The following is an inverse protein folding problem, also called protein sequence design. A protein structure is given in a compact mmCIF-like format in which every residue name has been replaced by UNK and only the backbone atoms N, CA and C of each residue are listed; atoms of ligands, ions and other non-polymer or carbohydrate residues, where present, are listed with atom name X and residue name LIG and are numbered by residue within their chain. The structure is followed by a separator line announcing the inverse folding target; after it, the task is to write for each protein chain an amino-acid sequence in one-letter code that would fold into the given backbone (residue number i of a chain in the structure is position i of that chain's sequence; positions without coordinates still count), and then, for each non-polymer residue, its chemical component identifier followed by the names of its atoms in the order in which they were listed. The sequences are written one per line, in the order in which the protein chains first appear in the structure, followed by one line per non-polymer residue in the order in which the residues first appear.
data_IF_317192198667
#
_entry.id   IF_317192198667
#
_cell.length_a   1.000
_cell.length_b   1.000
_cell.length_c   1.000
_cell.angle_alpha   90.00
_cell.angle_beta   90.00
_cell.angle_gamma   90.00
#
_symmetry.space_group_name_H-M   'P 1'
#
loop_
_entity.id
_entity.type
_entity.pdbx_description
1 polymer ?
#
# COMPACT_ATOMS: atom_id res chain seq x y z
N UNK A 1 7.47 -47.99 -37.04
CA UNK A 1 8.89 -47.11 -37.12
C UNK A 1 8.19 -45.58 -36.74
N UNK A 2 9.32 -44.50 -36.00
CA UNK A 2 10.54 -44.56 -36.12
C UNK A 2 11.01 -44.21 -37.59
N UNK A 3 11.51 -42.30 -36.93
CA UNK A 3 12.27 -41.90 -36.65
C UNK A 3 11.86 -40.42 -36.98
N UNK A 4 12.82 -39.72 -35.90
CA UNK A 4 12.88 -38.24 -35.48
C UNK A 4 13.45 -37.33 -36.24
N UNK A 5 13.64 -36.23 -36.20
CA UNK A 5 14.84 -35.13 -36.99
C UNK A 5 14.01 -33.11 -37.12
N UNK A 6 13.74 -33.37 -35.95
CA UNK A 6 14.93 -32.04 -35.17
C UNK A 6 14.80 -31.19 -35.95
N UNK A 7 14.23 -29.92 -35.67
CA UNK A 7 14.39 -28.62 -35.55
C UNK A 7 14.36 -27.89 -34.46
N UNK A 8 14.86 -27.47 -33.55
CA UNK A 8 14.33 -27.48 -31.96
C UNK A 8 15.09 -25.84 -31.93
N UNK A 9 15.10 -24.96 -32.77
CA UNK A 9 15.81 -23.60 -32.36
C UNK A 9 14.57 -22.39 -32.67
N UNK A 10 13.50 -22.07 -32.84
CA UNK A 10 12.76 -21.32 -32.64
C UNK A 10 11.45 -21.55 -32.24
N UNK A 11 11.40 -21.95 -30.76
CA UNK A 11 9.80 -21.65 -30.37
C UNK A 11 10.68 -21.72 -29.07
N UNK A 12 11.61 -21.14 -28.08
CA UNK A 12 11.85 -21.06 -26.85
C UNK A 12 11.80 -19.54 -26.64
N UNK A 13 12.61 -18.47 -27.61
CA UNK A 13 12.18 -17.45 -27.13
C UNK A 13 10.69 -16.71 -26.91
N UNK A 14 9.82 -17.12 -27.64
CA UNK A 14 8.90 -16.62 -27.70
C UNK A 14 7.99 -17.02 -26.43
N UNK A 15 8.16 -18.42 -25.31
CA UNK A 15 7.25 -18.79 -24.14
C UNK A 15 8.34 -17.57 -22.90
N UNK A 16 9.70 -17.59 -23.64
CA UNK A 16 9.96 -16.36 -22.16
C UNK A 16 9.65 -15.16 -22.31
N UNK A 17 9.65 -15.02 -23.40
CA UNK A 17 8.84 -13.18 -23.43
C UNK A 17 7.40 -13.09 -22.63
N UNK A 18 6.41 -14.03 -23.28
CA UNK A 18 5.48 -14.36 -22.50
C UNK A 18 5.22 -14.22 -20.77
N UNK A 19 6.23 -14.76 -20.61
CA UNK A 19 6.87 -15.20 -19.27
C UNK A 19 6.62 -13.34 -17.91
N UNK A 20 6.40 -12.16 -19.12
CA UNK A 20 7.41 -11.10 -18.32
C UNK A 20 5.77 -10.56 -18.01
N UNK A 21 4.71 -10.32 -18.01
CA UNK A 21 4.14 -9.57 -17.64
C UNK A 21 2.31 -10.31 -16.87
N UNK A 22 2.53 -10.89 -15.99
CA UNK A 22 1.36 -11.27 -15.16
C UNK A 22 1.40 -11.28 -13.89
N UNK A 23 2.32 -10.26 -13.17
CA UNK A 23 2.88 -10.20 -11.62
C UNK A 23 1.63 -9.25 -11.57
N UNK A 24 0.98 -9.05 -10.14
CA UNK A 24 -0.03 -8.12 -9.56
C UNK A 24 0.71 -7.40 -8.23
N UNK A 25 1.45 -6.08 -8.42
CA UNK A 25 2.00 -5.83 -7.68
C UNK A 25 1.65 -5.04 -6.61
N UNK A 26 1.73 -5.11 -5.45
CA UNK A 26 0.81 -4.05 -4.22
C UNK A 26 2.10 -3.21 -4.05
N UNK A 27 1.81 -1.96 -4.32
CA UNK A 27 3.07 -0.70 -3.45
C UNK A 27 2.34 -0.31 -2.86
N UNK A 28 3.43 -0.71 -1.09
CA UNK A 28 2.68 0.24 0.38
C UNK A 28 3.84 1.45 0.44
N UNK A 29 3.14 2.71 1.53
CA UNK A 29 3.72 3.75 1.82
C UNK A 29 5.20 3.08 2.62
N UNK A 30 6.26 3.60 2.58
CA UNK A 30 7.76 3.54 3.04
C UNK A 30 7.89 2.91 5.00
N UNK A 31 6.90 3.75 5.49
CA UNK A 31 6.73 3.60 7.12
C UNK A 31 6.05 2.72 7.50
N UNK A 32 5.48 1.50 7.11
CA UNK A 32 4.47 0.52 7.60
C UNK A 32 5.18 -0.90 6.94
N UNK A 33 5.90 -1.47 7.37
CA UNK A 33 7.10 -2.35 6.73
C UNK A 33 6.40 -3.64 7.57
N UNK A 34 5.64 -3.55 9.10
CA UNK A 34 4.97 -4.53 9.83
C UNK A 34 4.00 -5.30 9.25
N UNK A 35 2.81 -4.05 8.98
CA UNK A 35 1.47 -4.54 7.92
C UNK A 35 2.28 -5.10 6.46
N UNK A 36 3.11 -4.94 6.02
CA UNK A 36 3.14 -4.80 4.85
C UNK A 36 3.50 -6.62 4.45
N UNK A 37 4.51 -7.08 6.19
CA UNK A 37 4.08 -8.63 6.05
C UNK A 37 3.26 -9.37 6.79
N UNK A 38 2.28 -8.47 7.31
CA UNK A 38 0.91 -9.33 7.92
C UNK A 38 0.24 -9.51 6.60
N UNK A 39 -0.09 -8.26 6.16
CA UNK A 39 -0.47 -7.88 4.00
C UNK A 39 -0.49 -9.48 3.56
N UNK A 40 1.01 -9.58 3.52
CA UNK A 40 1.26 -10.67 2.55
C UNK A 40 0.97 -11.92 2.99
N UNK A 41 1.23 -11.98 3.91
CA UNK A 41 0.63 -13.51 4.63
C UNK A 41 -0.47 -14.06 4.64
N UNK A 42 -1.23 -12.67 4.98
CA UNK A 42 -2.83 -12.57 4.57
C UNK A 42 -3.56 -13.22 3.32
N UNK A 43 -2.46 -12.54 2.18
CA UNK A 43 -2.75 -12.32 1.25
C UNK A 43 -2.52 -13.90 0.44
N UNK A 44 -1.32 -14.72 1.08
CA UNK A 44 -1.07 -15.71 0.58
C UNK A 44 -1.94 -16.83 1.00
N UNK A 45 -2.71 -17.06 2.03
CA UNK A 45 -3.82 -17.81 2.67
C UNK A 45 -4.81 -17.42 1.83
N UNK A 46 -5.07 -16.40 1.52
CA UNK A 46 -6.98 -16.40 0.69
C UNK A 46 -6.53 -16.54 -0.58
N UNK A 47 -5.36 -16.37 -1.35
CA UNK A 47 -5.28 -16.20 -2.76
C UNK A 47 -4.60 -17.11 -3.40
N UNK A 48 -4.52 -18.00 -4.16
CA UNK A 48 -3.45 -18.69 -5.05
C UNK A 48 -2.18 -17.97 -5.76
N UNK A 49 -1.71 -17.42 -4.48
CA UNK A 49 -0.25 -16.16 -5.42
C UNK A 49 1.16 -16.64 -4.28
N UNK A 50 1.80 -16.39 -4.61
CA UNK A 50 3.20 -16.90 -3.75
C UNK A 50 3.56 -14.81 -3.73
N UNK A 51 3.78 -14.13 -2.43
CA UNK A 51 4.03 -12.74 -2.67
C UNK A 51 5.44 -12.97 -2.27
N UNK A 52 5.68 -11.77 -2.31
CA UNK A 52 7.57 -11.66 -3.09
C UNK A 52 7.56 -10.28 -2.21
N UNK A 53 8.16 -10.25 -1.46
CA UNK A 53 8.40 -8.96 -0.26
C UNK A 53 9.71 -8.12 -0.77
N UNK A 54 9.39 -6.95 -1.17
CA UNK A 54 10.45 -5.81 -2.01
C UNK A 54 10.31 -4.73 -1.25
N UNK A 55 11.57 -3.90 -0.76
CA UNK A 55 11.23 -3.31 -0.11
C UNK A 55 10.36 -2.03 0.68
N UNK A 56 9.13 -1.98 -0.49
CA UNK A 56 8.25 -1.04 -0.08
C UNK A 56 6.77 -1.66 -0.99
N UNK A 57 7.08 -2.84 -1.66
CA UNK A 57 6.49 -3.31 -2.31
C UNK A 57 6.34 -4.82 -2.81
N UNK A 58 4.99 -5.09 -2.16
CA UNK A 58 4.58 -7.03 -2.27
C UNK A 58 4.32 -7.31 -4.20
N UNK A 59 4.74 -8.24 -4.45
CA UNK A 59 4.65 -8.39 -5.45
C UNK A 59 4.15 -9.95 -5.85
N UNK A 60 2.88 -10.30 -6.22
CA UNK A 60 2.22 -11.34 -6.07
C UNK A 60 2.69 -12.53 -7.44
N UNK A 61 3.18 -13.48 -7.34
CA UNK A 61 3.53 -14.40 -8.36
C UNK A 61 2.32 -15.34 -8.41
N UNK A 62 1.24 -15.47 -9.80
CA UNK A 62 0.00 -15.95 -9.59
C UNK A 62 0.20 -17.15 -9.87
N UNK A 63 0.05 -18.21 -9.08
CA UNK A 63 0.24 -19.92 -9.64
C UNK A 63 -1.34 -19.85 -10.35
N UNK A 64 -2.23 -19.31 -10.13
CA UNK A 64 -3.29 -18.85 -10.90
C UNK A 64 -4.03 -18.26 -11.38
N UNK A 65 -4.87 -18.14 -12.35
CA UNK A 65 -5.34 -17.31 -13.14
C UNK A 65 -6.11 -15.90 -11.74
N UNK A 66 -5.69 -14.86 -11.56
CA UNK A 66 -5.98 -14.06 -10.60
C UNK A 66 -6.69 -11.85 -11.26
N UNK A 67 -7.77 -12.28 -10.87
CA UNK A 67 -8.12 -10.97 -10.98
C UNK A 67 -7.90 -9.46 -9.97
N UNK A 68 -7.28 -8.48 -10.39
CA UNK A 68 -7.33 -7.61 -9.96
C UNK A 68 -8.56 -7.13 -8.99
N UNK A 69 -10.19 -7.30 -9.01
CA UNK A 69 -10.82 -7.27 -8.19
C UNK A 69 -10.67 -8.05 -6.72
N UNK A 70 -10.00 -9.50 -7.93
CA UNK A 70 -10.13 -10.53 -5.78
C UNK A 70 -9.21 -9.70 -4.95
N UNK A 71 -7.92 -9.67 -5.58
CA UNK A 71 -6.91 -8.83 -4.56
C UNK A 71 -7.43 -7.55 -3.86
N UNK A 72 -8.18 -7.05 -4.76
CA UNK A 72 -8.76 -5.65 -3.79
C UNK A 72 -9.71 -5.63 -2.78
N UNK A 73 -10.66 -6.96 -3.26
CA UNK A 73 -11.63 -7.56 -2.04
C UNK A 73 -10.48 -8.40 -1.17
N UNK A 74 -9.31 -8.91 -0.95
CA UNK A 74 -8.74 -9.75 -0.09
C UNK A 74 -7.95 -8.22 0.77
N UNK A 75 -7.81 -7.68 0.18
CA UNK A 75 -6.86 -6.18 0.83
C UNK A 75 -7.99 -5.16 1.77
N UNK A 76 -9.39 -4.95 0.74
CA UNK A 76 -10.42 -4.51 1.69
C UNK A 76 -10.74 -5.01 2.91
N UNK A 77 -10.70 -6.70 2.90
CA UNK A 77 -10.82 -7.50 4.01
C UNK A 77 -9.97 -7.62 5.16
N UNK A 78 -8.54 -7.42 4.77
CA UNK A 78 -7.68 -6.87 5.83
C UNK A 78 -7.35 -5.91 5.95
N UNK A 79 -7.94 -5.05 5.40
CA UNK A 79 -8.21 -3.60 6.13
C UNK A 79 -9.20 -3.37 7.36
N UNK A 80 -9.84 -3.56 6.84
CA UNK A 80 -11.22 -3.66 7.41
C UNK A 80 -10.89 -4.38 8.80
N UNK A 81 -10.57 -5.95 9.26
CA UNK A 81 -10.29 -5.92 10.31
C UNK A 81 -9.16 -5.64 11.26
N UNK A 82 -8.41 -4.77 10.14
CA UNK A 82 -7.28 -4.06 11.08
C UNK A 82 -7.49 -2.59 11.36
N UNK A 83 -8.84 -2.23 11.21
CA UNK A 83 -9.77 -0.63 11.65
C UNK A 83 -8.17 0.08 10.78
N UNK A 84 -7.79 -0.09 10.06
CA UNK A 84 -6.62 0.89 9.17
C UNK A 84 -7.33 1.47 8.26
N UNK A 85 -7.18 3.09 8.34
CA UNK A 85 -7.45 3.87 7.10
C UNK A 85 -6.84 4.05 6.17
N UNK A 86 -7.01 3.38 4.56
CA UNK A 86 -6.46 3.80 3.87
C UNK A 86 -7.41 3.83 2.90
N UNK A 87 -6.42 4.87 1.31
CA UNK A 87 -6.78 4.87 0.27
C UNK A 87 -6.14 3.89 -0.80
N UNK A 88 -6.61 3.25 -2.02
CA UNK A 88 -6.68 2.28 -2.30
C UNK A 88 -6.41 2.64 -4.36
N UNK A 89 -5.55 2.67 -4.37
CA UNK A 89 -5.99 3.12 -6.14
C UNK A 89 -5.15 2.19 -6.76
N UNK A 90 -5.54 1.92 -7.82
CA UNK A 90 -5.62 0.61 -8.95
C UNK A 90 -5.29 0.86 -10.18
N UNK A 91 -4.14 0.48 -10.66
CA UNK A 91 -3.69 1.04 -12.26
C UNK A 91 -4.09 -0.48 -13.34
N UNK A 92 -5.04 -0.86 -13.84
CA UNK A 92 -5.52 -1.58 -14.85
C UNK A 92 -4.09 -2.58 -15.71
N UNK A 93 -3.66 -1.37 -16.28
CA UNK A 93 -3.05 -1.42 -17.48
C UNK A 93 -1.62 -2.25 -16.91
N UNK A 94 -1.15 -1.61 -15.52
CA UNK A 94 0.23 -2.27 -14.92
C UNK A 94 -0.53 -3.47 -13.72
N UNK A 95 -1.27 -3.68 -13.72
CA UNK A 95 -1.94 -4.88 -12.66
C UNK A 95 -1.13 -4.71 -11.09
N UNK A 96 -1.19 -3.00 -11.14
CA UNK A 96 -0.33 -2.04 -9.67
C UNK A 96 -1.37 -1.73 -8.75
N UNK A 97 -1.64 -2.20 -7.61
CA UNK A 97 -2.46 -1.83 -6.60
C UNK A 97 -1.45 -0.86 -5.68
N UNK A 98 -1.62 0.45 -5.39
CA UNK A 98 -1.04 1.10 -4.77
C UNK A 98 -2.11 1.50 -3.56
N UNK A 99 -1.28 1.12 -2.80
CA UNK A 99 -1.93 1.26 -1.46
C UNK A 99 -1.45 2.73 -0.25
N UNK A 100 -2.27 3.69 0.03
CA UNK A 100 -1.86 4.76 0.73
C UNK A 100 -2.60 4.65 2.31
N UNK A 101 -1.61 3.74 3.31
CA UNK A 101 -1.98 3.91 4.90
C UNK A 101 -2.08 5.22 5.38
N UNK A 102 -3.54 5.66 5.40
CA UNK A 102 -3.53 6.79 6.16
C UNK A 102 -2.89 6.47 7.68
N UNK A 103 -1.81 7.15 8.04
CA UNK A 103 -1.46 7.18 9.60
C UNK A 103 -2.45 7.20 10.53
N UNK A 104 -2.96 5.66 10.87
CA UNK A 104 -3.43 5.44 12.16
C UNK A 104 -2.37 6.06 13.29
N UNK A 105 -2.56 7.59 13.60
CA UNK A 105 -1.89 8.33 14.99
C UNK A 105 -2.65 7.02 16.08
N UNK A 106 -2.59 5.33 16.35
CA UNK A 106 -2.60 5.27 17.49
C UNK A 106 -1.64 6.10 18.27
N UNK A 107 -1.87 7.40 18.36
CA UNK A 107 -1.36 7.86 19.58
C UNK A 107 -2.15 7.84 20.48
N UNK A 108 -2.67 6.13 21.32
CA UNK A 108 -3.54 6.21 22.05
C UNK A 108 -3.61 7.47 23.51
N UNK A 109 -4.54 8.58 23.21
CA UNK A 109 -4.14 9.37 24.12
C UNK A 109 -5.08 10.76 22.88
N UNK A 110 -6.08 10.62 23.71
CA UNK A 110 -6.98 11.99 24.19
C UNK A 110 -6.50 13.50 23.71
N UNK A 111 -6.58 13.88 22.88
CA UNK A 111 -7.72 14.91 22.86
C UNK A 111 -8.40 15.78 21.88
N UNK A 112 -9.41 15.98 21.61
CA UNK A 112 -10.21 16.63 20.65
C UNK A 112 -9.26 18.52 20.69
N UNK A 113 -8.67 18.55 19.84
CA UNK A 113 -9.27 19.65 18.63
C UNK A 113 -7.82 19.65 17.40
N UNK A 114 -8.43 19.34 16.46
CA UNK A 114 -7.59 19.95 14.94
C UNK A 114 -6.43 20.67 15.10
N UNK A 115 -5.45 20.10 15.36
CA UNK A 115 -4.10 20.66 14.85
C UNK A 115 -3.78 20.25 13.34
N UNK A 116 -3.87 20.88 12.32
CA UNK A 116 -3.76 20.34 11.16
C UNK A 116 -1.71 20.36 10.82
N UNK A 117 -1.40 19.20 11.76
CA UNK A 117 0.36 19.21 11.03
C UNK A 117 0.65 18.85 9.71
N UNK A 118 0.85 20.31 9.02
CA UNK A 118 1.99 20.13 7.91
C UNK A 118 3.39 19.92 8.29
N UNK A 119 3.88 19.41 8.20
CA UNK A 119 5.61 18.84 8.33
C UNK A 119 6.18 19.54 9.32
N UNK A 120 5.83 18.97 10.69
CA UNK A 120 6.51 19.76 11.95
C UNK A 120 6.03 20.43 12.35
N UNK A 121 5.50 21.69 11.73
CA UNK A 121 5.22 23.03 12.29
C UNK A 121 3.42 22.79 12.77
N UNK A 122 3.02 23.69 13.96
CA UNK A 122 1.60 23.96 13.90
C UNK A 122 0.86 24.99 13.25
N UNK A 123 -0.12 25.32 12.99
CA UNK A 123 -0.64 26.21 12.63
C UNK A 123 -1.48 26.71 13.64
N UNK A 124 -2.01 28.32 13.41
CA UNK A 124 -2.76 28.93 14.06
C UNK A 124 -4.33 28.22 13.05
N UNK A 125 -5.63 28.34 13.91
CA UNK A 125 -6.86 27.68 12.99
C UNK A 125 -7.33 29.48 12.46
N UNK A 126 -6.54 30.41 13.63
CA UNK A 126 -7.82 31.73 13.12
C UNK A 126 -6.55 33.35 12.14
N UNK A 127 -5.29 32.50 11.98
CA UNK A 127 -4.18 33.23 10.84
C UNK A 127 -3.28 32.18 10.13
N UNK A 128 -2.51 32.84 9.93
CA UNK A 128 -1.31 32.12 9.32
C UNK A 128 -0.10 31.98 9.84
N UNK A 129 -0.39 32.17 11.45
CA UNK A 129 0.79 31.57 12.67
C UNK A 129 0.73 30.48 12.22
N UNK A 130 2.49 30.09 12.16
CA UNK A 130 2.75 28.46 12.30
C UNK A 130 3.80 28.53 13.60
N UNK A 131 4.09 27.70 14.44
CA UNK A 131 5.10 27.16 15.53
C UNK A 131 5.56 25.84 15.41
N UNK A 132 6.70 25.53 16.14
CA UNK A 132 6.80 24.14 16.50
C UNK A 132 6.73 23.49 17.96
N UNK A 133 6.43 24.56 18.50
CA UNK A 133 6.13 24.38 20.01
C UNK A 133 4.59 24.47 20.60
N UNK A 134 3.67 23.46 20.79
CA UNK A 134 2.46 23.45 20.62
C UNK A 134 1.48 24.33 21.90
N UNK A 135 2.76 24.28 23.21
CA UNK A 135 2.51 25.50 24.26
C UNK A 135 2.18 26.90 23.34
N UNK A 136 2.95 27.34 22.42
CA UNK A 136 2.99 28.43 22.12
C UNK A 136 2.25 28.67 21.25
N UNK A 137 1.43 28.04 20.58
CA UNK A 137 0.29 27.58 20.19
C UNK A 137 -0.74 27.77 20.54
N UNK A 138 -0.97 27.22 21.48
CA UNK A 138 -1.68 27.27 22.46
C UNK A 138 -2.15 28.90 23.28
N UNK A 139 -1.25 29.56 23.45
CA UNK A 139 -1.11 31.02 24.20
C UNK A 139 -1.63 31.61 22.86
N UNK A 140 -1.02 31.48 21.53
CA UNK A 140 -1.65 32.56 20.52
C UNK A 140 -2.97 32.28 20.15
N UNK A 141 -3.52 31.03 20.29
CA UNK A 141 -4.92 31.02 20.01
C UNK A 141 -5.79 31.75 20.98
N UNK A 142 -5.22 31.39 22.04
CA UNK A 142 -6.16 32.41 23.37
C UNK A 142 -6.29 33.54 23.49
N UNK A 143 -4.85 34.05 22.75
CA UNK A 143 -5.21 35.30 22.19
C UNK A 143 -6.03 35.86 21.02
N UNK A 144 -6.86 34.82 20.43
CA UNK A 144 -7.61 35.39 19.42
C UNK A 144 -9.33 35.43 20.19
N UNK A 145 -9.18 35.25 21.40
CA UNK A 145 -10.63 34.96 22.42
C UNK A 145 -10.27 35.98 23.14
N UNK A 146 -9.54 37.21 23.35
CA UNK A 146 -9.35 38.32 24.41
C UNK A 146 -9.29 39.34 23.47
#
# INVERSE_FOLDING_TARGET
MLYLGFDSKVKICFRACMIIMMMISIVVNKDKKGLMLDLAAYVAEHLPTIPALKQDRIVLDELAHIDVEEVCSTIRSFMGMRRVNYSMYVDHPRREVTLYIEGSSNEEGKDTNNTYKAQGLLICPHCNYTTEYADILSIHIRAHYI
#
